data_IF_255948768025
#
_entry.id   IF_255948768025
#
_cell.length_a   1.000
_cell.length_b   1.000
_cell.length_c   1.000
_cell.angle_alpha   90.00
_cell.angle_beta   90.00
_cell.angle_gamma   90.00
#
_symmetry.space_group_name_H-M   'P 1'
#
loop_
_entity.id
_entity.type
_entity.pdbx_description
1 polymer ?
#
# COMPACT_ATOMS: atom_id res chain seq x y z
N UNK A 1 0.52 -8.59 0.09
CA UNK A 1 1.89 -7.91 0.79
C UNK A 1 2.70 -7.69 -0.71
N UNK A 2 3.52 -6.15 -0.94
CA UNK A 2 4.27 -5.95 -1.78
C UNK A 2 5.12 -7.05 -2.02
N UNK A 3 5.48 -7.20 -3.58
CA UNK A 3 6.26 -7.75 -4.29
C UNK A 3 7.35 -8.20 -3.47
N UNK A 4 8.13 -9.68 -3.19
CA UNK A 4 9.60 -10.14 -2.56
C UNK A 4 10.40 -8.84 -3.55
N UNK A 5 10.14 -8.50 -4.68
CA UNK A 5 10.78 -7.83 -5.76
C UNK A 5 11.32 -6.28 -5.49
N UNK A 6 10.26 -6.36 -4.43
CA UNK A 6 10.25 -4.56 -3.92
C UNK A 6 10.11 -4.34 -2.49
N UNK A 7 11.25 -5.50 -2.22
CA UNK A 7 12.37 -5.38 -0.57
C UNK A 7 11.59 -6.18 0.12
N UNK A 8 10.16 -6.67 0.05
CA UNK A 8 10.16 -7.38 0.92
C UNK A 8 10.58 -9.34 1.67
N UNK A 9 11.89 -9.17 2.09
CA UNK A 9 12.85 -10.20 1.65
C UNK A 9 12.96 -10.24 3.52
N UNK A 10 12.87 -9.52 4.30
CA UNK A 10 12.94 -9.43 5.92
C UNK A 10 12.13 -10.54 6.28
N UNK A 11 12.64 -10.79 7.23
CA UNK A 11 11.59 -11.46 8.48
C UNK A 11 10.80 -10.37 9.24
N UNK A 12 9.82 -10.30 9.26
CA UNK A 12 8.69 -9.40 9.33
C UNK A 12 7.61 -9.54 11.10
N UNK A 13 7.31 -8.79 11.88
CA UNK A 13 6.41 -8.83 12.94
C UNK A 13 5.13 -8.04 12.49
N UNK A 14 4.25 -9.46 12.68
CA UNK A 14 2.74 -8.42 12.58
C UNK A 14 2.41 -7.63 13.49
N UNK A 15 2.13 -6.85 13.66
CA UNK A 15 1.14 -6.70 14.81
C UNK A 15 -0.41 -5.43 14.83
N UNK A 16 -0.87 -5.46 15.61
CA UNK A 16 -2.48 -4.40 15.19
C UNK A 16 -1.87 -3.20 15.43
N UNK A 17 -2.20 -2.20 14.29
CA UNK A 17 -2.31 -0.77 14.33
C UNK A 17 -2.67 -0.02 15.20
N UNK A 18 -3.60 -0.35 15.67
CA UNK A 18 -4.52 0.53 17.25
C UNK A 18 -4.12 -0.18 18.32
N UNK A 19 -3.05 -1.12 18.49
CA UNK A 19 -2.81 -1.77 19.68
C UNK A 19 -3.66 -3.12 19.77
N UNK A 20 -3.40 -3.97 20.83
CA UNK A 20 -4.03 -5.18 21.06
C UNK A 20 -5.70 -4.78 21.71
N UNK A 21 -6.52 -5.28 21.22
CA UNK A 21 -7.33 -5.66 21.87
C UNK A 21 -7.93 -6.36 23.32
N UNK A 22 -8.36 -5.32 24.16
CA UNK A 22 -8.31 -6.35 25.49
C UNK A 22 -9.44 -7.05 25.69
N UNK A 23 -10.30 -7.49 24.18
CA UNK A 23 -10.82 -8.97 24.39
C UNK A 23 -10.40 -10.14 23.48
N UNK A 24 -9.47 -9.90 22.68
CA UNK A 24 -8.92 -10.70 22.18
C UNK A 24 -6.95 -9.97 21.62
N UNK A 25 -6.08 -10.39 22.66
CA UNK A 25 -4.74 -10.03 22.43
C UNK A 25 -4.07 -10.42 21.21
N UNK A 26 -3.76 -10.28 20.11
CA UNK A 26 -3.41 -11.18 19.20
C UNK A 26 -2.09 -10.95 19.24
N UNK A 27 -1.32 -12.10 19.40
CA UNK A 27 0.09 -12.36 19.68
C UNK A 27 1.03 -11.36 18.44
N UNK A 28 2.11 -11.07 18.34
CA UNK A 28 2.59 -10.90 17.09
C UNK A 28 2.91 -11.96 16.12
N UNK A 29 2.56 -11.68 14.89
CA UNK A 29 2.73 -13.18 14.30
C UNK A 29 3.82 -13.22 13.60
N UNK A 30 4.85 -13.67 13.62
CA UNK A 30 5.86 -14.09 13.12
C UNK A 30 5.96 -14.28 11.29
N UNK A 31 6.55 -13.82 10.26
CA UNK A 31 6.75 -14.13 8.88
C UNK A 31 8.27 -14.58 8.24
N UNK A 32 8.50 -15.52 8.26
CA UNK A 32 10.31 -15.89 7.65
C UNK A 32 10.39 -15.15 6.11
N UNK A 33 10.88 -14.77 5.55
CA UNK A 33 11.27 -14.15 4.12
C UNK A 33 10.24 -13.70 3.74
N UNK A 34 10.17 -12.38 4.46
CA UNK A 34 9.20 -11.73 4.05
C UNK A 34 7.81 -11.73 4.55
N UNK A 35 6.78 -11.09 4.35
CA UNK A 35 4.90 -10.63 4.82
C UNK A 35 4.73 -11.76 3.51
N UNK A 36 4.25 -13.23 4.12
CA UNK A 36 3.19 -14.05 3.24
C UNK A 36 1.52 -14.06 3.58
N UNK A 37 0.41 -13.84 3.11
CA UNK A 37 -0.59 -14.20 3.37
C UNK A 37 -1.25 -15.78 2.49
N UNK A 38 -1.95 -16.65 2.56
CA UNK A 38 -2.09 -17.87 2.27
C UNK A 38 -3.59 -17.55 1.74
N UNK A 39 -4.09 -16.40 0.89
CA UNK A 39 -5.41 -15.76 0.31
C UNK A 39 -4.96 -16.14 -0.81
N UNK A 40 -4.66 -16.19 -1.90
CA UNK A 40 -4.02 -15.93 -3.30
C UNK A 40 -4.02 -17.36 -4.26
N UNK A 41 -4.54 -17.67 -4.86
CA UNK A 41 -4.23 -18.94 -5.48
C UNK A 41 -2.96 -19.40 -6.33
N UNK A 42 -2.24 -20.02 -6.75
CA UNK A 42 -0.96 -20.04 -7.39
C UNK A 42 -0.84 -19.69 -9.06
N UNK A 43 -2.05 -19.50 -9.63
CA UNK A 43 -2.30 -18.77 -11.05
C UNK A 43 -2.32 -16.95 -11.06
N UNK A 44 -3.09 -17.00 -10.14
CA UNK A 44 -2.96 -15.05 -9.59
C UNK A 44 -1.81 -15.00 -8.89
N UNK A 45 -1.47 -15.80 -7.98
CA UNK A 45 0.01 -15.46 -7.59
C UNK A 45 1.38 -15.22 -8.84
N UNK A 46 1.39 -15.99 -9.25
CA UNK A 46 2.63 -16.45 -10.33
C UNK A 46 2.61 -15.68 -11.62
N UNK A 47 1.67 -15.87 -12.40
CA UNK A 47 0.87 -15.79 -13.97
C UNK A 47 0.60 -14.04 -13.64
N UNK A 48 -0.35 -14.07 -13.02
CA UNK A 48 -1.34 -12.68 -13.03
C UNK A 48 -0.07 -11.64 -12.19
N UNK A 49 -0.10 -11.73 -11.20
CA UNK A 49 0.70 -11.21 -10.57
C UNK A 49 2.38 -10.89 -11.29
N UNK A 50 2.98 -12.44 -10.53
CA UNK A 50 4.43 -12.53 -10.50
C UNK A 50 4.95 -12.40 -12.12
N UNK A 51 4.16 -12.55 -13.03
CA UNK A 51 4.69 -12.39 -14.42
C UNK A 51 4.16 -10.92 -15.31
N UNK A 52 2.48 -11.01 -15.24
CA UNK A 52 2.18 -9.66 -16.17
C UNK A 52 2.03 -8.43 -15.03
N UNK A 53 2.24 -8.21 -14.03
CA UNK A 53 2.06 -6.73 -13.22
C UNK A 53 3.47 -6.56 -12.74
N UNK A 54 3.88 -7.61 -11.72
CA UNK A 54 5.11 -7.46 -10.98
C UNK A 54 6.11 -6.65 -11.56
N UNK A 55 6.04 -6.91 -12.99
CA UNK A 55 7.33 -6.47 -13.44
C UNK A 55 7.62 -4.66 -13.25
N UNK A 56 6.03 -4.45 -13.81
CA UNK A 56 5.85 -2.85 -14.02
C UNK A 56 6.00 -2.19 -12.65
N UNK A 57 5.71 -2.52 -11.70
CA UNK A 57 5.24 -2.36 -10.26
C UNK A 57 6.92 -1.78 -9.78
N UNK A 58 7.69 -3.57 -9.85
CA UNK A 58 9.49 -3.57 -9.67
C UNK A 58 10.06 -2.38 -10.15
N UNK A 59 9.96 -1.88 -11.73
CA UNK A 59 10.61 -1.32 -12.31
C UNK A 59 10.40 0.22 -12.00
N UNK A 60 9.39 0.36 -11.07
CA UNK A 60 9.63 2.22 -10.68
C UNK A 60 9.96 2.03 -9.57
N UNK A 61 9.60 0.59 -8.67
CA UNK A 61 10.52 0.90 -7.09
C UNK A 61 12.02 0.91 -7.77
N UNK A 62 12.45 -0.15 -8.21
CA UNK A 62 13.86 -0.25 -8.39
C UNK A 62 14.43 1.27 -9.57
N UNK A 63 13.61 2.08 -10.15
CA UNK A 63 14.39 3.74 -10.63
C UNK A 63 14.12 4.36 -9.35
N UNK A 64 13.83 4.60 -8.58
CA UNK A 64 13.12 5.28 -7.19
C UNK A 64 14.29 5.27 -5.83
N UNK A 65 14.33 3.63 -6.31
CA UNK A 65 15.81 3.11 -5.44
C UNK A 65 17.26 3.95 -5.50
N UNK A 66 17.44 3.70 -7.24
CA UNK A 66 18.39 4.26 -7.73
C UNK A 66 18.60 5.56 -7.65
N UNK A 67 17.74 6.51 -8.06
CA UNK A 67 17.13 7.83 -8.10
C UNK A 67 18.09 8.20 -6.61
N UNK A 68 17.18 7.47 -5.05
CA UNK A 68 18.04 8.00 -3.98
C UNK A 68 19.49 7.69 -3.30
N UNK A 69 19.91 6.17 -4.16
CA UNK A 69 21.21 5.52 -3.76
C UNK A 69 22.34 6.94 -4.84
N UNK A 70 21.82 7.49 -5.53
CA UNK A 70 22.52 8.26 -6.43
C UNK A 70 22.77 9.55 -5.57
N UNK A 71 21.40 10.10 -5.02
CA UNK A 71 21.66 11.59 -4.91
C UNK A 71 21.67 11.68 -3.33
N UNK A 72 21.72 10.57 -2.38
CA UNK A 72 23.08 10.56 -1.28
C UNK A 72 24.15 10.19 -1.24
N UNK A 73 24.95 10.02 -2.47
CA UNK A 73 26.30 9.83 -2.69
C UNK A 73 26.89 11.17 -3.42
N UNK A 74 25.72 11.95 -4.14
CA UNK A 74 25.86 13.57 -3.94
C UNK A 74 25.36 14.72 -3.10
N UNK A 75 26.32 15.38 -3.11
CA UNK A 75 25.51 16.60 -2.57
C UNK A 75 24.15 17.35 -2.79
N UNK A 76 23.55 16.78 -3.85
CA UNK A 76 22.87 17.08 -4.15
C UNK A 76 21.22 17.55 -3.16
N UNK A 77 20.59 18.57 -3.90
CA UNK A 77 19.30 18.57 -2.61
C UNK A 77 18.21 18.04 -3.74
N UNK A 78 17.51 17.43 -2.47
CA UNK A 78 16.17 16.50 -3.51
C UNK A 78 15.08 17.45 -4.19
N UNK A 79 14.29 17.60 -5.27
CA UNK A 79 13.45 18.52 -6.47
C UNK A 79 12.38 18.43 -5.20
N UNK A 80 11.22 18.74 -5.11
CA UNK A 80 9.86 18.41 -4.39
C UNK A 80 9.15 17.21 -5.33
N UNK A 81 9.16 17.75 -6.62
CA UNK A 81 8.43 16.54 -7.21
C UNK A 81 9.70 15.88 -8.45
N UNK A 82 9.25 14.26 -8.98
CA UNK A 82 10.69 13.82 -9.63
C UNK A 82 9.47 12.87 -10.42
N UNK A 83 9.83 13.07 -11.36
CA UNK A 83 9.34 12.11 -12.96
C UNK A 83 9.87 10.48 -12.82
N UNK A 84 9.34 9.96 -12.63
CA UNK A 84 9.47 8.84 -13.14
C UNK A 84 8.90 7.96 -14.15
N UNK A 85 9.87 6.75 -14.76
CA UNK A 85 8.78 6.46 -16.10
C UNK A 85 7.84 5.43 -15.51
N UNK A 86 6.99 4.32 -15.97
CA UNK A 86 5.75 3.53 -15.46
C UNK A 86 4.92 2.96 -16.75
N UNK A 87 4.23 1.86 -16.44
CA UNK A 87 3.49 1.41 -17.18
C UNK A 87 2.16 1.39 -16.22
N UNK A 88 1.18 2.38 -16.29
CA UNK A 88 -0.09 2.80 -15.09
C UNK A 88 -1.05 1.75 -14.97
N UNK A 89 -1.33 0.96 -16.13
CA UNK A 89 -2.08 0.02 -16.05
C UNK A 89 -1.84 -1.38 -15.07
N UNK A 90 -0.54 -1.76 -15.40
CA UNK A 90 0.31 -3.19 -15.27
C UNK A 90 0.73 -2.30 -13.67
N UNK A 91 1.14 -1.26 -13.64
CA UNK A 91 1.53 -0.62 -12.04
C UNK A 91 0.31 -1.03 -10.98
N UNK A 92 -0.67 -0.37 -11.38
CA UNK A 92 -1.88 -0.34 -10.61
C UNK A 92 -2.46 -1.41 -10.04
N UNK A 93 -2.54 -2.36 -11.20
CA UNK A 93 -3.09 -3.80 -11.15
C UNK A 93 -2.00 -4.48 -10.27
N UNK A 94 -1.00 -4.63 -10.41
CA UNK A 94 0.29 -5.13 -9.28
C UNK A 94 -0.25 -4.96 -7.95
N UNK A 95 -0.27 -3.13 -7.85
CA UNK A 95 -0.73 -2.59 -6.51
C UNK A 95 -2.35 -3.38 -5.67
N UNK A 96 -3.04 -3.07 -6.47
CA UNK A 96 -4.15 -3.40 -6.65
C UNK A 96 -4.35 -5.27 -5.99
N UNK A 97 -3.78 -5.88 -6.71
CA UNK A 97 -3.33 -7.48 -6.36
C UNK A 97 -2.94 -7.37 -5.13
N UNK A 98 -2.13 -7.36 -5.07
CA UNK A 98 -1.21 -7.38 -3.48
C UNK A 98 -1.98 -6.64 -2.33
N UNK A 99 -2.47 -5.66 -2.61
CA UNK A 99 -3.31 -5.20 -1.53
C UNK A 99 -4.65 -6.48 -1.92
N UNK A 100 -5.48 -6.76 -2.40
CA UNK A 100 -6.33 -7.42 -2.78
C UNK A 100 -5.74 -9.15 -1.84
N UNK A 101 -4.47 -9.95 -1.99
CA UNK A 101 -4.12 -10.46 -1.48
C UNK A 101 -3.61 -10.31 0.16
N UNK A 102 -3.37 -8.92 0.36
CA UNK A 102 -3.04 -8.59 1.71
C UNK A 102 -4.13 -8.68 2.78
N UNK A 103 -4.13 -10.11 3.44
CA UNK A 103 -5.29 -10.63 4.26
C UNK A 103 -5.09 -11.30 5.19
N UNK A 104 -5.17 -11.40 6.41
CA UNK A 104 -5.00 -12.44 7.61
C UNK A 104 -6.08 -12.85 7.90
N UNK A 105 -7.34 -12.97 7.20
CA UNK A 105 -8.71 -13.64 7.03
C UNK A 105 -8.82 -14.20 5.75
N UNK A 106 -9.28 -15.61 5.45
CA UNK A 106 -9.67 -15.64 3.81
C UNK A 106 -10.66 -15.04 3.56
N UNK A 107 -10.65 -13.67 2.85
CA UNK A 107 -12.08 -13.22 2.17
C UNK A 107 -12.83 -14.47 1.27
N UNK A 108 -13.21 -15.15 1.56
CA UNK A 108 -12.94 -16.78 0.40
C UNK A 108 -14.48 -17.03 0.89
N UNK A 109 -15.42 -16.06 0.42
CA UNK A 109 -16.79 -16.64 0.42
C UNK A 109 -17.82 -16.15 1.07
N UNK A 110 -17.68 -14.49 1.10
CA UNK A 110 -18.56 -13.86 1.24
C UNK A 110 -19.29 -13.58 0.27
N UNK A 111 -20.35 -14.02 -0.61
CA UNK A 111 -21.39 -13.43 -1.69
C UNK A 111 -22.24 -11.83 -1.01
N UNK A 112 -21.29 -11.31 0.12
CA UNK A 112 -21.90 -10.38 0.92
C UNK A 112 -21.36 -9.04 -0.43
N UNK A 113 -22.91 -8.46 -0.77
CA UNK A 113 -23.09 -7.05 -1.21
C UNK A 113 -22.97 -5.85 -0.54
N UNK A 114 -21.99 -6.09 0.25
CA UNK A 114 -20.97 -4.85 1.34
C UNK A 114 -19.86 -4.51 0.94
N UNK A 115 -18.98 -5.15 0.13
CA UNK A 115 -17.43 -5.27 0.02
C UNK A 115 -17.13 -4.53 -1.46
N UNK A 116 -18.08 -3.35 -2.15
CA UNK A 116 -18.20 -3.47 -3.71
C UNK A 116 -16.32 -3.22 -4.19
N UNK A 117 -16.00 -2.61 -3.21
CA UNK A 117 -14.62 -1.98 -3.20
C UNK A 117 -13.53 -3.53 -3.76
N UNK A 118 -13.67 -4.79 -3.36
CA UNK A 118 -13.07 -5.66 -3.34
C UNK A 118 -13.43 -6.43 -4.60
N UNK A 119 -14.54 -6.36 -4.98
CA UNK A 119 -15.43 -6.96 -6.40
C UNK A 119 -14.78 -6.29 -7.33
N UNK A 120 -14.86 -4.88 -7.18
CA UNK A 120 -14.24 -4.20 -8.76
C UNK A 120 -12.90 -4.07 -8.69
N UNK A 121 -12.01 -4.00 -7.34
CA UNK A 121 -10.64 -4.40 -8.03
C UNK A 121 -10.36 -5.84 -8.32
N UNK A 122 -10.67 -6.94 -7.52
CA UNK A 122 -11.11 -8.33 -8.58
C UNK A 122 -11.29 -8.43 -9.39
N UNK A 123 -12.11 -7.59 -10.39
CA UNK A 123 -12.85 -7.60 -11.65
C UNK A 123 -11.50 -6.99 -12.47
N UNK A 124 -11.32 -5.70 -12.01
CA UNK A 124 -10.24 -4.99 -12.39
C UNK A 124 -8.52 -5.80 -12.71
N UNK A 125 -8.08 -6.05 -12.10
CA UNK A 125 -7.14 -7.11 -11.45
C UNK A 125 -6.90 -8.32 -12.69
N UNK A 126 -8.46 -9.17 -12.63
CA UNK A 126 -8.31 -10.31 -13.64
C UNK A 126 -8.72 -9.89 -14.64
N UNK A 127 -9.34 -8.50 -15.26
CA UNK A 127 -9.52 -8.62 -16.97
C UNK A 127 -8.75 -7.44 -17.38
N UNK A 128 -7.19 -7.75 -18.43
CA UNK A 128 -6.23 -6.84 -19.02
C UNK A 128 -7.38 -5.58 -19.25
N UNK A 129 -8.34 -6.00 -19.96
CA UNK A 129 -9.19 -4.99 -21.03
C UNK A 129 -10.07 -4.14 -20.22
N UNK A 130 -10.06 -4.33 -18.49
CA UNK A 130 -11.11 -3.42 -18.14
C UNK A 130 -10.17 -2.38 -17.38
N UNK A 131 -11.02 -0.99 -17.58
CA UNK A 131 -10.54 0.46 -17.51
C UNK A 131 -10.70 0.20 -15.37
N UNK A 132 -9.84 0.95 -14.99
CA UNK A 132 -10.17 1.44 -13.63
C UNK A 132 -11.67 2.01 -13.24
N UNK A 133 -12.82 1.34 -12.55
CA UNK A 133 -14.07 2.27 -12.05
C UNK A 133 -13.86 3.26 -11.67
N UNK A 134 -15.11 3.75 -12.38
CA UNK A 134 -14.99 5.45 -12.24
C UNK A 134 -15.30 5.93 -10.62
N UNK A 135 -15.96 4.76 -10.12
CA UNK A 135 -16.20 4.89 -8.50
C UNK A 135 -14.80 4.99 -7.87
N UNK A 136 -13.85 4.66 -8.22
CA UNK A 136 -12.53 4.74 -7.73
C UNK A 136 -11.45 5.37 -7.74
N UNK A 137 -11.18 6.16 -6.85
CA UNK A 137 -10.34 7.00 -6.88
C UNK A 137 -9.03 6.56 -6.29
N UNK A 138 -7.46 6.61 -7.04
CA UNK A 138 -6.42 6.18 -6.45
C UNK A 138 -5.20 7.18 -6.36
N UNK A 139 -5.10 7.67 -5.11
CA UNK A 139 -4.37 8.48 -4.35
C UNK A 139 -2.92 7.73 -3.74
N UNK A 140 -1.56 8.24 -4.29
CA UNK A 140 -0.47 8.04 -3.80
C UNK A 140 0.30 9.24 -3.06
N UNK A 141 1.73 8.32 -2.41
CA UNK A 141 1.86 10.04 -2.07
C UNK A 141 3.82 8.65 -1.96
N UNK A 142 4.34 9.51 -1.74
CA UNK A 142 5.96 9.47 -1.36
C UNK A 142 6.00 8.47 0.11
N UNK A 143 6.87 7.35 0.27
CA UNK A 143 6.59 6.65 1.86
C UNK A 143 8.07 6.07 1.97
N UNK A 144 8.63 6.72 2.37
CA UNK A 144 9.89 6.49 2.84
C UNK A 144 10.62 5.38 3.91
N UNK A 145 9.45 4.46 4.08
CA UNK A 145 9.62 3.45 5.25
C UNK A 145 9.39 2.20 4.74
N UNK A 146 10.08 1.78 5.89
CA UNK A 146 10.06 -0.20 5.33
C UNK A 146 8.87 -0.76 5.96
N UNK A 147 8.22 0.01 7.03
CA UNK A 147 7.03 -0.57 7.72
C UNK A 147 5.92 -0.84 6.59
N UNK A 148 5.50 -1.72 6.77
CA UNK A 148 4.07 -2.00 5.80
C UNK A 148 2.95 -1.89 6.67
N UNK A 149 2.03 -1.66 5.53
CA UNK A 149 0.67 -1.42 6.85
C UNK A 149 -0.62 -1.60 5.47
N UNK A 150 -1.55 -2.61 6.13
CA UNK A 150 -2.65 -2.64 5.32
C UNK A 150 -3.62 -2.16 6.25
N UNK A 151 -4.85 -1.32 5.46
CA UNK A 151 -6.18 -1.18 6.34
C UNK A 151 -7.11 -1.37 5.25
N UNK A 152 -7.85 -2.33 5.62
CA UNK A 152 -9.16 -2.59 4.51
C UNK A 152 -10.49 -2.46 4.97
N UNK A 153 -11.45 -2.19 4.39
CA UNK A 153 -12.46 -1.52 5.03
C UNK A 153 -12.80 -0.32 5.81
N UNK A 154 -11.72 0.60 5.39
CA UNK A 154 -11.77 1.54 6.71
C UNK A 154 -12.36 2.77 6.40
N UNK A 155 -13.25 3.47 6.80
CA UNK A 155 -14.14 4.54 7.05
C UNK A 155 -13.42 5.23 7.33
N UNK A 156 -13.02 7.18 6.48
CA UNK A 156 -12.30 7.71 7.18
C UNK A 156 -13.70 8.58 7.35
N UNK A 157 -14.00 9.60 8.77
CA UNK A 157 -14.82 10.40 8.94
C UNK A 157 -14.02 11.62 9.48
N UNK A 158 -14.96 13.00 9.67
CA UNK A 158 -14.41 14.07 9.86
C UNK A 158 -15.57 14.87 10.71
N UNK A 159 -15.01 15.33 12.01
CA UNK A 159 -15.91 16.52 12.94
C UNK A 159 -16.23 17.49 12.18
N UNK A 160 -17.77 18.18 12.74
CA UNK A 160 -18.15 19.11 11.62
C UNK A 160 -17.88 18.90 10.19
N UNK A 161 -17.99 17.56 9.71
CA UNK A 161 -18.18 16.99 8.19
C UNK A 161 -19.61 16.72 7.66
N UNK A 162 -20.75 16.84 8.63
CA UNK A 162 -21.90 16.70 8.33
C UNK A 162 -22.50 14.88 7.81
N UNK A 163 -21.58 14.03 8.76
CA UNK A 163 -21.80 12.89 8.40
C UNK A 163 -20.72 12.17 7.16
N UNK A 164 -20.36 12.98 6.16
CA UNK A 164 -19.69 12.60 5.25
C UNK A 164 -18.25 11.57 5.47
N UNK A 165 -18.32 10.64 5.21
CA UNK A 165 -17.27 9.71 4.88
C UNK A 165 -16.34 8.93 3.74
N UNK A 166 -15.03 9.22 4.04
CA UNK A 166 -14.38 8.31 3.00
C UNK A 166 -14.16 7.07 3.05
N UNK A 167 -14.53 5.94 2.70
CA UNK A 167 -14.45 4.55 2.55
C UNK A 167 -13.56 3.89 1.69
N UNK A 168 -12.58 3.61 1.68
CA UNK A 168 -11.59 2.77 1.21
C UNK A 168 -10.23 1.83 1.77
N UNK A 169 -9.38 1.90 1.14
CA UNK A 169 -8.46 0.92 1.60
C UNK A 169 -6.70 1.73 1.39
N UNK A 170 -6.20 1.51 2.46
CA UNK A 170 -4.71 1.82 2.74
C UNK A 170 -3.89 1.06 2.75
N UNK A 171 -2.62 0.77 1.57
CA UNK A 171 -1.54 -0.20 1.42
C UNK A 171 -0.48 1.00 1.36
N UNK A 172 0.70 0.98 2.35
CA UNK A 172 1.86 1.40 2.38
C UNK A 172 2.79 0.11 2.49
N UNK A 173 3.96 0.55 1.65
CA UNK A 173 5.50 -0.34 1.56
C UNK A 173 5.98 0.72 0.52
N UNK A 174 7.15 0.41 1.09
CA UNK A 174 8.71 1.65 0.41
C UNK A 174 8.39 1.30 -1.14
N UNK A 175 8.62 2.09 -1.67
CA UNK A 175 8.68 4.03 -1.28
C UNK A 175 7.17 3.89 -1.43
N UNK A 176 6.43 3.63 -1.31
CA UNK A 176 4.89 4.27 -1.92
C UNK A 176 4.03 3.86 -0.26
N UNK A 177 3.24 5.47 -0.56
CA UNK A 177 1.81 4.92 0.67
C UNK A 177 0.62 4.89 -0.33
N UNK A 178 -0.59 3.92 -0.50
CA UNK A 178 -1.41 4.10 -1.14
C UNK A 178 -2.95 4.19 -0.67
N UNK A 179 -4.00 5.25 -1.12
CA UNK A 179 -5.23 5.16 -0.69
C UNK A 179 -5.81 4.87 -1.68
N UNK A 180 -6.76 3.66 -1.85
CA UNK A 180 -8.05 3.48 -2.45
C UNK A 180 -9.29 4.19 -1.85
N UNK A 181 -9.81 5.09 -2.76
CA UNK A 181 -11.06 5.81 -1.76
C UNK A 181 -12.65 4.95 -3.18
N UNK A 182 -12.89 4.60 -2.64
CA UNK A 182 -14.64 4.76 -3.46
C UNK A 182 -15.64 5.28 -2.92
N UNK A 183 -15.89 5.60 -3.93
CA UNK A 183 -17.79 6.42 -4.19
C UNK A 183 -17.33 7.74 -3.09
N UNK A 184 -15.70 8.44 -3.57
CA UNK A 184 -15.34 9.79 -3.47
C UNK A 184 -16.81 10.30 -2.99
N UNK A 185 -17.03 11.35 -1.82
CA UNK A 185 -18.21 12.84 -2.21
C UNK A 185 -17.85 13.71 -1.53
N UNK A 186 -17.75 14.94 -2.78
CA UNK A 186 -17.13 15.89 -2.27
C UNK A 186 -15.75 16.10 -2.58
N UNK A 187 -14.88 15.39 -3.01
CA UNK A 187 -13.23 15.62 -3.63
C UNK A 187 -12.99 15.70 -1.71
N UNK A 188 -13.21 15.41 -0.69
CA UNK A 188 -12.30 15.52 0.48
C UNK A 188 -11.05 14.88 0.57
N UNK A 189 -10.94 14.02 0.14
CA UNK A 189 -9.26 13.49 0.03
C UNK A 189 -8.90 14.18 -0.28
N UNK A 190 -9.20 15.56 -1.47
CA UNK A 190 -7.87 16.37 -1.74
C UNK A 190 -7.63 17.05 -0.91
N UNK A 191 -8.25 17.34 0.38
CA UNK A 191 -7.58 18.31 1.65
C UNK A 191 -6.30 17.91 1.84
N UNK A 192 -5.87 16.64 1.62
CA UNK A 192 -4.35 15.72 1.65
C UNK A 192 -3.45 16.06 0.82
N UNK A 193 -3.87 17.02 0.31
CA UNK A 193 -2.79 17.40 -1.04
C UNK A 193 -1.98 16.12 -1.52
N UNK A 194 -2.89 14.89 -1.66
CA UNK A 194 -2.05 13.58 -2.60
C UNK A 194 -2.58 13.40 -3.91
N UNK A 195 -1.39 13.29 -4.36
CA UNK A 195 -1.62 12.91 -5.79
C UNK A 195 -2.52 11.90 -6.80
N UNK A 196 -3.30 11.54 -7.21
CA UNK A 196 -4.19 11.01 -7.92
C UNK A 196 -3.46 10.50 -9.19
N UNK A 197 -4.24 9.32 -8.95
CA UNK A 197 -3.66 8.26 -10.12
C UNK A 197 -4.86 8.28 -11.11
N UNK A 198 -4.57 9.44 -12.54
CA UNK A 198 -5.62 9.65 -13.52
C UNK A 198 -5.41 8.81 -14.79
N UNK A 199 -4.55 7.92 -14.95
CA UNK A 199 -4.09 7.63 -15.82
C UNK A 199 -5.11 5.85 -16.89
N UNK A 200 -5.67 7.02 -17.71
CA UNK A 200 -6.76 6.31 -18.77
C UNK A 200 -6.51 6.12 -19.63
N UNK A 201 -5.52 4.91 -19.45
CA UNK A 201 -5.06 3.91 -21.22
C UNK A 201 -5.88 2.96 -21.11
N UNK A 202 -6.39 2.83 -22.28
CA UNK A 202 -7.09 1.59 -22.88
C UNK A 202 -6.00 0.26 -23.21
N UNK A 203 -4.85 1.11 -23.22
CA UNK A 203 -3.58 -0.35 -23.67
C UNK A 203 -2.31 -0.20 -21.92
N UNK A 204 -2.88 -1.72 -22.14
CA UNK A 204 -2.25 -2.44 -20.96
C UNK A 204 -1.11 -2.23 -20.53
N UNK A 205 -0.38 -2.01 -22.05
CA UNK A 205 1.33 -1.39 -22.14
C UNK A 205 1.66 -0.22 -22.29
N UNK A 206 0.61 0.09 -22.14
CA UNK A 206 1.34 2.00 -22.52
C UNK A 206 1.94 2.51 -21.40
N UNK A 207 2.70 3.97 -21.26
CA UNK A 207 4.25 4.13 -20.73
C UNK A 207 3.56 5.48 -20.47
N UNK A 208 4.08 5.94 -19.59
CA UNK A 208 3.64 7.66 -18.94
C UNK A 208 4.69 7.56 -17.77
N UNK A 209 4.59 9.06 -17.10
CA UNK A 209 5.63 9.82 -16.08
C UNK A 209 4.74 9.45 -14.71
N UNK A 210 5.48 9.03 -14.03
CA UNK A 210 4.62 9.29 -12.81
C UNK A 210 5.28 10.45 -11.97
N UNK A 211 4.72 11.53 -11.35
CA UNK A 211 4.87 12.08 -10.92
C UNK A 211 5.06 12.21 -9.55
N UNK A 212 5.87 12.26 -8.67
CA UNK A 212 6.43 11.97 -7.36
C UNK A 212 6.65 12.82 -6.48
N UNK A 213 5.91 13.33 -5.45
CA UNK A 213 6.24 14.81 -4.90
C UNK A 213 7.29 13.86 -3.72
N UNK A 214 7.93 14.67 -2.78
CA UNK A 214 10.04 13.87 -2.51
C UNK A 214 9.33 15.01 -1.21
N UNK A 215 8.91 16.00 -1.22
CA UNK A 215 8.77 17.11 -0.04
C UNK A 215 7.57 17.90 -0.28
N UNK A 216 6.49 18.44 0.48
CA UNK A 216 6.54 17.59 1.72
C UNK A 216 5.97 16.23 1.98
N UNK A 217 7.17 15.76 3.13
CA UNK A 217 6.18 14.26 3.54
C UNK A 217 5.21 14.20 4.43
N UNK A 218 4.78 13.21 3.71
CA UNK A 218 3.15 13.11 4.96
C UNK A 218 4.00 12.21 6.14
N UNK A 219 3.18 12.46 7.66
CA UNK A 219 4.01 11.40 8.73
C UNK A 219 4.04 10.20 8.69
N UNK A 220 4.71 9.26 9.19
CA UNK A 220 5.13 8.11 9.28
C UNK A 220 3.65 7.64 9.51
N UNK A 221 2.88 7.77 10.00
CA UNK A 221 1.38 6.98 10.66
C UNK A 221 0.37 7.54 9.98
N UNK A 222 0.62 8.69 8.63
CA UNK A 222 -0.39 8.84 7.72
C UNK A 222 -0.88 8.31 6.95
N UNK A 223 -2.26 7.64 6.56
CA UNK A 223 -3.41 8.16 7.42
C UNK A 223 -3.77 7.72 8.77
N UNK A 224 -3.14 6.30 8.98
CA UNK A 224 -3.83 5.74 10.34
C UNK A 224 -4.25 6.76 11.82
N UNK A 225 -3.11 7.50 12.09
CA UNK A 225 -3.49 8.19 13.08
C UNK A 225 -3.83 10.02 12.27
N UNK A 226 -5.36 10.38 11.88
CA UNK A 226 -5.44 11.07 11.31
C UNK A 226 -5.41 12.47 12.22
N UNK A 227 -4.89 13.61 11.61
CA UNK A 227 -4.88 14.83 12.16
C UNK A 227 -5.93 15.71 11.52
N UNK A 228 -6.31 16.63 12.21
CA UNK A 228 -7.50 17.87 12.22
C UNK A 228 -9.00 16.94 12.03
N UNK A 229 -8.90 16.46 13.13
CA UNK A 229 -10.54 16.09 13.69
C UNK A 229 -10.81 15.30 12.76
N UNK A 230 -10.25 14.29 12.12
CA UNK A 230 -10.40 13.27 11.69
C UNK A 230 -10.45 11.81 12.37
N UNK A 231 -11.55 10.98 11.98
CA UNK A 231 -11.84 9.24 12.57
C UNK A 231 -11.82 8.35 11.93
N UNK A 232 -11.31 7.18 12.18
CA UNK A 232 -11.77 6.03 11.38
C UNK A 232 -12.14 4.93 11.99
N UNK A 233 -13.69 4.34 11.51
CA UNK A 233 -14.16 3.87 11.90
C UNK A 233 -13.12 2.36 10.88
N UNK A 234 -13.03 1.44 11.77
CA UNK A 234 -12.13 0.73 10.99
C UNK A 234 -12.80 -1.20 11.57
N UNK A 235 -12.93 -2.30 10.76
CA UNK A 235 -12.71 -3.80 11.85
C UNK A 235 -11.22 -3.90 12.21
N UNK A 236 -11.11 -4.00 13.44
CA UNK A 236 -9.61 -4.29 13.21
C UNK A 236 -9.28 -5.68 12.98
N UNK A 237 -9.63 -6.67 12.67
CA UNK A 237 -9.35 -8.18 11.77
C UNK A 237 -9.11 -7.30 10.32
N UNK A 238 -8.84 -6.79 9.92
CA UNK A 238 -8.73 -5.87 8.34
C UNK A 238 -7.46 -5.00 8.46
N UNK A 239 -6.99 -5.13 9.59
CA UNK A 239 -5.77 -4.04 10.08
C UNK A 239 -5.20 -4.63 10.46
N UNK A 240 -3.93 -3.97 9.54
CA UNK A 240 -2.29 -4.84 10.06
C UNK A 240 -1.35 -3.88 9.95
N UNK A 241 -0.17 -3.82 10.61
CA UNK A 241 0.98 -3.60 10.03
C UNK A 241 2.24 -4.66 10.88
N UNK A 242 3.24 -4.51 9.54
CA UNK A 242 4.56 -5.28 9.71
C UNK A 242 5.57 -4.56 9.59
N UNK A 243 6.22 -4.27 10.90
CA UNK A 243 7.79 -3.96 10.66
C UNK A 243 8.50 -5.27 10.32
N UNK A 244 9.97 -5.10 9.71
CA UNK A 244 11.01 -5.43 9.57
C UNK A 244 11.55 -6.03 10.73
N UNK A 245 11.69 -7.38 11.15
CA UNK A 245 12.82 -7.42 11.99
C UNK A 245 13.90 -6.91 12.04
N UNK A 246 14.58 -6.31 13.25
CA UNK A 246 16.02 -6.20 13.55
C UNK A 246 16.67 -7.37 13.96
N UNK A 247 17.85 -7.60 13.09
CA UNK A 247 18.94 -9.10 13.52
C UNK A 247 19.37 -8.07 14.47
N UNK A 248 19.21 -9.22 15.58
CA UNK A 248 19.68 -8.48 16.85
C UNK A 248 21.31 -9.17 16.36
N UNK A 249 22.00 -8.22 16.61
CA UNK A 249 23.65 -8.10 16.37
C UNK A 249 24.24 -8.93 17.61
N UNK A 250 24.67 -9.94 17.75
CA UNK A 250 25.32 -10.63 18.87
C UNK A 250 26.57 -9.41 19.42
N UNK A 251 25.82 -8.22 20.53
CA UNK A 251 26.91 -8.11 20.85
C UNK A 251 27.89 -9.18 21.60
N UNK A 252 29.30 -9.52 20.92
CA UNK A 252 30.16 -9.99 21.58
C UNK A 252 30.17 -9.24 22.75
N UNK A 253 30.54 -9.55 23.82
CA UNK A 253 31.05 -8.92 25.27
C UNK A 253 32.27 -9.18 24.97
N UNK A 254 33.28 -8.36 24.56
CA UNK A 254 34.32 -8.34 24.72
C UNK A 254 34.77 -8.70 25.87
N UNK A 255 35.23 -10.03 26.55
CA UNK A 255 36.09 -10.66 27.94
C UNK A 255 37.75 -9.93 27.44
N UNK A 256 38.09 -8.85 28.01
CA UNK A 256 38.61 -8.10 27.93
C UNK A 256 40.28 -9.39 29.18
N UNK A 257 41.21 -9.44 28.89
CA UNK A 257 41.72 -10.66 29.52
C UNK A 257 42.39 -10.24 30.89
#
# INVERSE_FOLDING_TARGET
MPPKNCGNINDSIFTDVYGPSPERPRKPVMSQGGSHFRTICGYCNNTVLGTEYDPALRDVVHQIETYFKLASSSRLSLPRTRLFDYQPNRFLRAVAGHLLAANGVPDVVSNDRVAPLDVALREYVLDPARCLPEELCVYYWFYPHRRRVVMKHSAMGFFGGNGATNYGHVFKFFPFGFWFVWNEDGGRSRQFALRQMNDSSPFISATSRMALDLWPLQSLNFPEAPSNDGMWLVADQYVSQADDREKQGKVRTAEYP
#
